data_IF_025514180961
#
_entry.id   IF_025514180961
#
_cell.length_a   1.000
_cell.length_b   1.000
_cell.length_c   1.000
_cell.angle_alpha   90.00
_cell.angle_beta   90.00
_cell.angle_gamma   90.00
#
_symmetry.space_group_name_H-M   'P 1'
#
loop_
_entity.id
_entity.type
_entity.pdbx_description
1 polymer ?
#
# COMPACT_ATOMS: atom_id res chain seq x y z
N UNK A 1 -4.14 -37.69 -9.06
CA UNK A 1 -4.18 -37.92 -7.34
C UNK A 1 -3.79 -36.91 -6.58
N UNK A 2 -4.58 -35.61 -6.74
CA UNK A 2 -4.59 -35.15 -5.67
C UNK A 2 -3.84 -35.15 -3.93
N UNK A 3 -2.50 -34.82 -3.46
CA UNK A 3 -2.46 -35.23 -2.62
C UNK A 3 -2.73 -34.07 -1.35
N UNK A 4 -3.52 -34.47 -0.57
CA UNK A 4 -3.99 -33.45 0.05
C UNK A 4 -3.11 -33.78 1.36
N UNK A 5 -2.76 -32.24 1.17
CA UNK A 5 -1.23 -32.26 2.15
C UNK A 5 -1.54 -32.12 3.41
N UNK A 6 -1.87 -33.14 4.37
CA UNK A 6 -2.10 -33.40 5.83
C UNK A 6 -0.92 -31.83 6.65
N UNK A 7 -1.97 -31.19 6.90
CA UNK A 7 -1.08 -29.80 7.39
C UNK A 7 -0.32 -29.63 8.70
N UNK A 8 0.13 -31.02 9.31
CA UNK A 8 1.20 -31.49 10.10
C UNK A 8 2.59 -32.02 9.93
N UNK A 9 2.49 -32.44 7.89
CA UNK A 9 3.47 -33.22 7.45
C UNK A 9 4.58 -32.20 7.31
N UNK A 10 6.04 -31.87 7.48
CA UNK A 10 7.28 -31.56 6.62
C UNK A 10 6.65 -32.71 5.46
N UNK A 11 6.89 -30.85 4.44
CA UNK A 11 7.11 -31.69 3.03
C UNK A 11 8.35 -30.38 2.77
N UNK A 12 8.97 -31.07 1.58
CA UNK A 12 10.02 -30.75 1.09
C UNK A 12 9.44 -29.37 -0.40
N UNK A 13 9.95 -28.50 0.14
CA UNK A 13 9.53 -26.96 -0.41
C UNK A 13 9.95 -26.77 -1.93
N UNK A 14 10.50 -27.58 -2.58
CA UNK A 14 10.55 -27.31 -3.76
C UNK A 14 10.19 -28.76 -4.20
N UNK A 15 8.89 -29.18 -3.57
CA UNK A 15 8.41 -30.49 -4.32
C UNK A 15 6.26 -29.55 -3.96
N UNK A 16 6.97 -28.31 -3.13
CA UNK A 16 5.27 -28.08 -3.22
C UNK A 16 4.95 -27.29 -4.89
N UNK A 17 3.94 -27.72 -5.83
CA UNK A 17 3.13 -27.21 -6.81
C UNK A 17 2.20 -26.05 -5.81
N UNK A 18 2.66 -24.91 -6.44
CA UNK A 18 2.11 -23.23 -5.79
C UNK A 18 0.98 -23.32 -7.42
N UNK A 19 -0.32 -22.97 -6.22
CA UNK A 19 -1.62 -23.15 -7.47
C UNK A 19 -1.45 -22.02 -8.20
N UNK A 20 -1.63 -22.04 -9.29
CA UNK A 20 -1.80 -20.66 -10.46
C UNK A 20 -2.03 -19.47 -9.68
N UNK A 21 -3.17 -19.61 -9.04
CA UNK A 21 -3.91 -18.57 -8.48
C UNK A 21 -3.22 -17.28 -7.79
N UNK A 22 -1.80 -17.94 -7.18
CA UNK A 22 -0.97 -17.65 -6.45
C UNK A 22 0.28 -16.53 -7.18
N UNK A 23 0.45 -17.09 -8.44
CA UNK A 23 0.86 -16.28 -9.98
C UNK A 23 0.08 -14.73 -9.94
N UNK A 24 -1.36 -15.19 -10.69
CA UNK A 24 -2.13 -14.08 -10.47
C UNK A 24 -2.38 -13.37 -9.82
N UNK A 25 -2.23 -12.01 -9.78
CA UNK A 25 -2.59 -10.94 -8.44
C UNK A 25 -3.62 -10.47 -8.94
N UNK A 26 -4.95 -10.02 -8.51
CA UNK A 26 -6.17 -9.51 -8.03
C UNK A 26 -5.78 -8.21 -8.24
N UNK A 27 -6.24 -7.57 -9.57
CA UNK A 27 -5.95 -6.46 -9.47
C UNK A 27 -7.37 -5.29 -9.76
N UNK A 28 -7.21 -4.10 -9.25
CA UNK A 28 -7.99 -3.29 -8.86
C UNK A 28 -8.24 -2.39 -9.91
N UNK A 29 -6.90 -2.47 -10.90
CA UNK A 29 -7.06 -1.19 -11.90
C UNK A 29 -7.10 -0.06 -11.73
N UNK A 30 -6.47 -0.11 -10.53
CA UNK A 30 -5.91 1.47 -9.86
C UNK A 30 -4.58 1.42 -9.71
N UNK A 31 -3.46 1.54 -10.86
CA UNK A 31 -2.45 1.07 -11.15
C UNK A 31 -2.11 1.63 -9.52
N UNK A 32 -1.84 2.96 -9.35
CA UNK A 32 -1.20 3.14 -7.94
C UNK A 32 -1.24 2.47 -6.96
N UNK A 33 -2.59 1.80 -6.41
CA UNK A 33 -2.81 1.01 -5.41
C UNK A 33 -2.49 -0.60 -5.83
N UNK A 34 -2.37 -1.41 -7.12
CA UNK A 34 -1.80 -1.90 -7.37
C UNK A 34 -0.34 -2.38 -7.48
N UNK A 35 -0.04 -1.57 -7.76
CA UNK A 35 1.70 -1.17 -7.49
C UNK A 35 1.95 -1.01 -5.66
N UNK A 36 1.66 -0.69 -5.48
CA UNK A 36 1.98 -0.38 -3.74
C UNK A 36 1.64 -1.76 -3.49
N UNK A 37 0.60 -3.04 -3.67
CA UNK A 37 0.42 -4.29 -3.29
C UNK A 37 1.13 -5.19 -4.21
N UNK A 38 2.15 -4.51 -4.72
CA UNK A 38 2.99 -5.55 -5.87
C UNK A 38 2.51 -5.80 -6.77
N UNK A 39 1.45 -5.38 -7.60
CA UNK A 39 1.39 -5.57 -8.80
C UNK A 39 -0.36 -6.17 -8.61
N UNK A 40 -1.18 -5.66 -7.01
CA UNK A 40 -2.34 -6.31 -6.66
C UNK A 40 -2.58 -7.14 -5.45
N UNK A 41 -4.12 -7.67 -5.48
CA UNK A 41 -3.59 -8.07 -3.93
C UNK A 41 -3.57 -9.64 -4.11
N UNK A 42 -2.43 -10.53 -3.31
CA UNK A 42 -2.23 -12.43 -3.42
C UNK A 42 -3.38 -12.64 -2.68
N UNK A 43 -4.16 -13.85 -3.04
CA UNK A 43 -5.23 -14.70 -2.61
C UNK A 43 -4.73 -15.29 -0.92
N UNK A 44 -5.72 -15.21 -0.21
CA UNK A 44 -5.04 -15.76 1.23
C UNK A 44 -4.86 -14.61 2.07
N UNK A 45 -4.18 -13.34 1.28
CA UNK A 45 -3.23 -12.60 1.61
C UNK A 45 -4.47 -11.70 3.22
N UNK A 46 -3.88 -11.27 3.82
CA UNK A 46 -4.52 -10.59 5.52
C UNK A 46 -3.96 -8.87 5.40
N UNK A 47 -4.46 -8.01 5.73
CA UNK A 47 -4.60 -7.07 5.58
C UNK A 47 -4.89 -6.00 6.55
N UNK A 48 -4.37 -5.08 7.25
CA UNK A 48 -5.07 -3.74 7.98
C UNK A 48 -4.87 -2.76 7.65
N UNK A 49 -6.13 -1.76 7.70
CA UNK A 49 -6.02 -0.64 7.32
C UNK A 49 -6.18 -0.03 8.46
N UNK A 50 -5.86 0.86 9.27
CA UNK A 50 -5.72 1.92 10.01
C UNK A 50 -5.63 3.51 9.85
N UNK A 51 -6.88 4.29 10.64
CA UNK A 51 -6.44 5.80 10.61
C UNK A 51 -7.01 6.13 11.54
N UNK A 52 -7.22 7.49 11.90
CA UNK A 52 -8.46 8.27 12.54
C UNK A 52 -9.60 8.05 11.54
N UNK A 53 -10.62 8.30 12.64
CA UNK A 53 -11.94 8.98 12.44
C UNK A 53 -11.98 9.89 11.25
N UNK A 54 -12.53 9.36 10.10
CA UNK A 54 -12.75 10.94 8.85
C UNK A 54 -11.68 11.29 7.93
N UNK A 55 -10.80 9.85 8.08
CA UNK A 55 -9.47 10.14 7.38
C UNK A 55 -9.75 9.08 5.65
N UNK A 56 -11.16 8.93 5.67
CA UNK A 56 -11.68 7.99 4.47
C UNK A 56 -10.87 6.31 4.50
N UNK A 57 -10.86 6.03 5.47
CA UNK A 57 -10.58 4.47 5.41
C UNK A 57 -11.88 3.55 4.46
N UNK A 58 -12.66 3.78 4.94
CA UNK A 58 -14.32 3.21 3.97
C UNK A 58 -14.50 3.65 2.55
N UNK A 59 -14.14 4.75 2.68
CA UNK A 59 -14.27 5.56 1.05
C UNK A 59 -12.65 4.75 0.40
N UNK A 60 -11.68 4.87 0.67
CA UNK A 60 -10.54 3.75 0.24
C UNK A 60 -11.18 2.30 -0.19
N UNK A 61 -11.52 1.96 0.63
CA UNK A 61 -11.94 0.28 0.51
C UNK A 61 -13.16 0.49 -0.48
N UNK A 62 -14.10 1.03 -0.52
CA UNK A 62 -15.59 0.87 -1.62
C UNK A 62 -14.51 0.85 -2.63
N UNK A 63 -13.62 1.91 -2.99
CA UNK A 63 -13.01 2.20 -4.19
C UNK A 63 -12.18 0.94 -5.09
N UNK A 64 -11.66 0.63 -4.01
CA UNK A 64 -10.69 -0.89 -3.86
C UNK A 64 -11.94 -1.84 -4.72
N UNK A 65 -12.91 -2.23 -3.83
CA UNK A 65 -13.59 -3.09 -4.04
C UNK A 65 -14.41 -3.06 -5.10
N UNK A 66 -14.86 -1.76 -5.85
CA UNK A 66 -15.24 -0.88 -6.76
C UNK A 66 -13.86 -1.44 -8.34
N UNK A 67 -12.77 -1.18 -8.01
CA UNK A 67 -12.05 -1.23 -9.32
C UNK A 67 -11.97 -3.07 -9.35
N UNK A 68 -12.00 -4.08 -8.24
CA UNK A 68 -12.41 -5.88 -7.93
C UNK A 68 -13.29 -6.14 -8.88
N UNK A 69 -14.36 -5.63 -8.36
CA UNK A 69 -15.48 -5.47 -9.41
C UNK A 69 -15.80 -5.67 -10.81
N UNK A 70 -14.72 -4.34 -11.13
CA UNK A 70 -14.73 -4.22 -12.13
C UNK A 70 -14.12 -5.39 -13.04
N UNK A 71 -12.75 -6.11 -12.47
CA UNK A 71 -11.95 -6.65 -13.30
C UNK A 71 -12.23 -8.40 -12.64
N UNK A 72 -13.84 -8.53 -12.17
CA UNK A 72 -14.84 -9.88 -12.11
C UNK A 72 -14.38 -10.71 -11.21
N UNK A 73 -13.99 -9.65 -9.77
CA UNK A 73 -13.61 -10.57 -8.24
C UNK A 73 -15.30 -10.19 -7.74
N UNK A 74 -15.33 -11.39 -7.16
CA UNK A 74 -16.33 -11.35 -6.14
C UNK A 74 -15.93 -10.67 -5.01
N UNK A 75 -16.81 -9.40 -4.17
CA UNK A 75 -16.19 -9.08 -3.41
C UNK A 75 -17.41 -8.66 -2.31
N UNK A 76 -17.39 -8.66 -0.70
CA UNK A 76 -17.66 -8.76 0.28
C UNK A 76 -16.93 -7.67 1.11
N UNK A 77 -18.38 -6.71 2.02
CA UNK A 77 -18.44 -5.54 3.14
C UNK A 77 -19.09 -6.19 4.07
N UNK A 78 -18.32 -6.49 5.33
CA UNK A 78 -18.80 -6.80 6.52
C UNK A 78 -18.76 -5.29 7.63
N UNK A 79 -19.92 -4.58 7.70
CA UNK A 79 -19.85 -3.37 8.68
C UNK A 79 -20.06 -4.04 9.80
N UNK A 80 -19.78 -3.65 11.00
CA UNK A 80 -20.26 -3.53 12.15
C UNK A 80 -20.65 -2.53 13.33
N UNK A 81 -20.70 -1.42 12.25
CA UNK A 81 -20.63 0.09 13.05
C UNK A 81 -21.25 1.22 11.89
N UNK A 82 -21.39 1.06 10.96
CA UNK A 82 -22.61 1.56 9.60
C UNK A 82 -23.71 1.10 9.69
N UNK A 83 -24.94 0.98 9.49
CA UNK A 83 -26.30 0.96 8.78
C UNK A 83 -25.85 -0.02 7.31
N UNK A 84 -26.81 -0.55 6.85
CA UNK A 84 -26.25 -1.09 5.71
C UNK A 84 -26.96 0.46 4.68
N UNK A 85 -28.12 0.74 4.82
CA UNK A 85 -28.41 2.28 4.55
C UNK A 85 -27.20 3.10 4.32
N UNK A 86 -26.56 3.37 5.36
CA UNK A 86 -25.61 4.39 5.40
C UNK A 86 -24.15 3.98 4.78
N UNK A 87 -24.00 2.15 4.63
CA UNK A 87 -23.38 1.97 3.59
C UNK A 87 -23.74 2.58 2.41
N UNK A 88 -25.05 2.16 1.75
CA UNK A 88 -25.78 2.31 0.48
C UNK A 88 -25.36 3.80 0.07
N UNK A 89 -25.52 4.68 1.21
CA UNK A 89 -25.64 5.87 0.46
C UNK A 89 -24.31 6.41 0.25
N UNK A 90 -22.78 6.01 0.75
CA UNK A 90 -21.35 6.41 0.43
C UNK A 90 -21.87 5.09 -0.36
N UNK A 91 -21.31 3.99 -0.81
CA UNK A 91 -21.89 3.97 -1.77
C UNK A 91 -22.12 4.31 -3.39
N UNK A 92 -23.94 4.86 -3.26
CA UNK A 92 -24.01 5.75 -4.24
C UNK A 92 -23.54 7.09 -4.58
N UNK A 93 -22.91 7.39 -3.47
CA UNK A 93 -22.07 9.30 -3.82
C UNK A 93 -20.78 8.84 -4.37
N UNK A 94 -20.38 7.38 -4.14
CA UNK A 94 -19.06 7.06 -5.05
C UNK A 94 -19.45 6.72 -6.07
N UNK A 95 -20.33 6.25 -6.68
CA UNK A 95 -21.11 5.45 -8.09
C UNK A 95 -20.21 3.18 -7.58
N UNK A 96 -20.80 3.45 -6.71
CA UNK A 96 -20.00 2.72 -6.20
C UNK A 96 -21.24 1.60 -6.24
N UNK A 97 -21.13 0.17 -7.24
CA UNK A 97 -22.12 -0.90 -7.32
C UNK A 97 -21.64 -2.46 -7.05
N UNK A 98 -22.79 -3.52 -7.03
CA UNK A 98 -22.28 -4.99 -7.25
C UNK A 98 -21.41 -5.31 -5.99
N UNK A 99 -21.46 -4.41 -4.53
CA UNK A 99 -20.64 -5.12 -3.67
C UNK A 99 -21.75 -5.68 -2.55
N UNK A 100 -21.45 -6.68 -2.48
CA UNK A 100 -22.52 -7.66 -1.26
C UNK A 100 -21.87 -6.84 0.10
N UNK A 101 -22.57 -6.53 0.80
CA UNK A 101 -22.70 -6.39 1.97
C UNK A 101 -23.65 -7.05 3.36
N UNK A 102 -23.26 -6.86 4.35
CA UNK A 102 -24.06 -7.45 5.78
C UNK A 102 -23.59 -6.52 7.34
N UNK A 103 -24.10 -6.62 7.86
CA UNK A 103 -24.38 -6.00 9.31
C UNK A 103 -24.08 -7.60 10.60
N UNK A 104 -23.07 -7.67 10.18
CA UNK A 104 -22.37 -9.13 11.35
C UNK A 104 -21.00 -8.26 12.29
N UNK A 105 -21.25 -8.69 13.23
CA UNK A 105 -20.08 -9.08 14.07
C UNK A 105 -19.82 -9.64 14.38
N UNK A 106 -20.34 -11.08 14.89
CA UNK A 106 -19.96 -12.46 14.87
C UNK A 106 -19.19 -13.25 14.24
N UNK A 107 -17.51 -13.26 14.47
CA UNK A 107 -17.18 -13.69 14.17
C UNK A 107 -16.61 -15.21 13.32
N UNK A 108 -17.11 -15.88 13.91
CA UNK A 108 -17.96 -17.55 13.42
C UNK A 108 -18.77 -17.09 12.09
N UNK A 109 -19.51 -16.45 12.32
CA UNK A 109 -20.67 -16.25 11.47
C UNK A 109 -19.52 -15.55 9.52
N UNK A 110 -19.09 -14.69 10.23
CA UNK A 110 -18.12 -13.61 9.14
C UNK A 110 -17.05 -14.69 8.83
N UNK A 111 -16.55 -15.59 9.15
CA UNK A 111 -15.76 -16.33 8.90
C UNK A 111 -16.61 -17.78 8.12
N UNK A 112 -17.34 -18.11 8.19
CA UNK A 112 -18.48 -18.83 7.65
C UNK A 112 -18.77 -18.53 6.16
N UNK A 113 -18.36 -17.12 5.80
CA UNK A 113 -19.18 -16.83 4.10
C UNK A 113 -17.91 -16.18 3.35
N UNK A 114 -16.56 -16.47 4.05
CA UNK A 114 -15.61 -16.29 3.33
C UNK A 114 -15.25 -17.11 2.19
N UNK A 115 -15.86 -18.16 1.83
CA UNK A 115 -15.38 -18.98 1.11
C UNK A 115 -16.00 -18.42 -0.30
N UNK A 116 -17.32 -17.58 -0.12
CA UNK A 116 -18.26 -16.73 -1.43
C UNK A 116 -17.53 -15.69 -1.80
N UNK A 117 -16.48 -15.14 -1.59
CA UNK A 117 -15.41 -13.91 -1.47
C UNK A 117 -14.27 -13.92 -2.24
N UNK A 118 -13.86 -13.78 -3.12
CA UNK A 118 -12.27 -13.01 -3.17
C UNK A 118 -11.71 -12.49 -2.84
N UNK A 119 -12.55 -10.95 -1.92
CA UNK A 119 -11.59 -10.49 -1.14
C UNK A 119 -13.04 -9.64 -0.18
N UNK A 120 -12.82 -10.03 0.96
CA UNK A 120 -14.08 -9.50 2.20
C UNK A 120 -13.23 -8.30 2.99
N UNK A 121 -13.63 -7.26 3.05
CA UNK A 121 -13.62 -6.35 4.15
C UNK A 121 -14.67 -6.33 5.48
N UNK A 122 -13.82 -6.11 6.81
CA UNK A 122 -14.74 -6.13 7.72
C UNK A 122 -14.10 -5.08 8.33
N UNK A 123 -15.40 -3.60 8.80
CA UNK A 123 -15.39 -2.83 9.38
C UNK A 123 -16.56 -2.71 10.75
N UNK A 124 -15.65 -2.86 11.70
CA UNK A 124 -14.34 -3.22 12.11
C UNK A 124 -13.90 -4.50 12.86
N UNK A 125 -12.67 -4.52 12.93
CA UNK A 125 -11.81 -5.16 13.71
C UNK A 125 -12.33 -5.14 15.28
N UNK A 126 -12.33 -4.02 15.88
CA UNK A 126 -12.93 -3.78 17.14
C UNK A 126 -14.23 -3.69 17.81
N UNK A 127 -14.88 -4.07 16.63
CA UNK A 127 -16.23 -4.39 16.71
C UNK A 127 -16.74 -5.73 16.67
N UNK A 128 -16.27 -6.63 16.14
CA UNK A 128 -15.62 -8.46 16.43
C UNK A 128 -16.43 -8.50 17.78
N UNK A 129 -17.62 -9.76 17.70
CA UNK A 129 -17.57 -10.62 18.95
C UNK A 129 -18.05 -11.74 18.95
N UNK A 130 -17.71 -12.28 20.07
CA UNK A 130 -17.79 -14.22 20.00
C UNK A 130 -18.01 -14.25 21.27
N UNK A 131 -19.38 -15.02 21.28
CA UNK A 131 -19.89 -14.88 23.08
C UNK A 131 -19.60 -14.67 23.65
N UNK A 132 -19.01 -14.99 25.01
CA UNK A 132 -18.57 -14.35 26.13
C UNK A 132 -17.61 -13.41 26.55
N UNK A 133 -16.86 -14.19 25.36
CA UNK A 133 -14.91 -13.64 25.23
C UNK A 133 -15.37 -12.48 24.96
N UNK A 134 -14.15 -11.25 25.70
CA UNK A 134 -13.66 -10.37 25.73
C UNK A 134 -12.49 -9.89 25.71
N UNK A 135 -11.94 -8.76 25.27
CA UNK A 135 -10.81 -7.90 25.91
C UNK A 135 -9.43 -9.01 24.80
N UNK A 136 -8.45 -8.83 25.41
CA UNK A 136 -7.23 -9.96 24.63
C UNK A 136 -7.47 -11.20 24.09
N UNK A 137 -8.48 -12.46 24.79
CA UNK A 137 -8.91 -12.91 24.54
C UNK A 137 -9.75 -13.29 23.24
N UNK A 138 -10.67 -12.25 22.84
CA UNK A 138 -11.46 -11.98 21.86
C UNK A 138 -10.48 -11.40 20.79
N UNK A 139 -9.95 -10.85 20.55
CA UNK A 139 -8.88 -10.21 19.88
C UNK A 139 -8.02 -11.27 19.43
N UNK A 140 -7.08 -12.20 20.02
CA UNK A 140 -6.78 -13.09 19.95
C UNK A 140 -7.10 -14.48 19.00
N UNK A 141 -8.35 -14.82 19.70
CA UNK A 141 -9.32 -15.80 18.62
C UNK A 141 -9.92 -15.15 17.44
N UNK A 142 -10.67 -13.90 16.90
CA UNK A 142 -10.07 -13.25 15.75
C UNK A 142 -9.38 -13.53 14.90
N UNK A 143 -8.19 -12.96 15.38
CA UNK A 143 -7.29 -12.77 14.88
C UNK A 143 -7.01 -14.77 14.12
N UNK A 144 -6.84 -15.55 15.15
CA UNK A 144 -6.53 -16.99 14.40
C UNK A 144 -7.35 -17.24 13.69
N UNK A 145 -8.97 -17.36 13.95
CA UNK A 145 -9.98 -17.88 13.71
C UNK A 145 -10.35 -17.25 12.07
N UNK A 146 -9.90 -15.67 11.67
CA UNK A 146 -10.18 -15.25 10.18
C UNK A 146 -8.86 -15.14 9.62
N UNK A 147 -7.31 -15.28 10.19
CA UNK A 147 -6.28 -15.45 9.21
C UNK A 147 -6.30 -17.06 9.10
N UNK A 148 -6.57 -18.21 9.77
CA UNK A 148 -6.48 -19.07 8.99
C UNK A 148 -7.38 -19.31 8.17
N UNK A 149 -9.05 -19.04 8.43
CA UNK A 149 -9.80 -19.26 6.79
C UNK A 149 -9.26 -18.57 5.98
N UNK A 150 -9.12 -17.36 6.16
CA UNK A 150 -8.55 -16.82 4.87
C UNK A 150 -7.15 -17.26 4.15
N UNK A 151 -6.53 -18.04 4.40
CA UNK A 151 -5.64 -18.67 3.81
C UNK A 151 -5.96 -20.13 3.49
N UNK A 152 -6.86 -20.66 4.04
CA UNK A 152 -7.56 -21.76 3.73
C UNK A 152 -8.83 -21.66 2.74
N UNK A 153 -9.41 -20.47 2.38
CA UNK A 153 -10.67 -19.91 1.18
C UNK A 153 -9.45 -19.53 -0.01
N UNK A 154 -8.41 -18.75 0.40
CA UNK A 154 -7.93 -18.06 -0.58
C UNK A 154 -8.63 -16.61 -0.78
N UNK A 155 -9.37 -16.38 0.42
CA UNK A 155 -10.23 -14.92 0.33
C UNK A 155 -9.39 -13.90 0.73
N UNK A 156 -8.58 -12.65 0.21
CA UNK A 156 -8.04 -12.08 0.80
C UNK A 156 -8.87 -10.94 1.97
N UNK A 157 -8.83 -11.19 3.01
CA UNK A 157 -9.08 -10.01 4.24
C UNK A 157 -8.50 -9.32 4.79
N UNK A 158 -9.50 -7.96 4.48
CA UNK A 158 -9.48 -7.10 4.94
C UNK A 158 -9.95 -6.31 6.65
N UNK A 159 -9.41 -5.75 7.37
CA UNK A 159 -9.76 -5.95 8.58
C UNK A 159 -9.68 -4.28 8.83
N UNK A 160 -10.55 -3.13 8.79
CA UNK A 160 -10.55 -1.75 8.86
C UNK A 160 -10.39 -2.24 10.53
N UNK A 161 -9.33 -1.02 11.13
CA UNK A 161 -8.83 -1.11 12.25
C UNK A 161 -8.90 0.87 12.50
N UNK A 162 -8.92 0.87 14.13
CA UNK A 162 -9.41 2.38 15.07
C UNK A 162 -7.92 2.66 14.95
N UNK A 163 -7.50 3.59 14.88
CA UNK A 163 -6.52 4.46 15.69
C UNK A 163 -6.23 4.68 17.08
N UNK A 164 -5.84 4.91 18.06
CA UNK A 164 -6.13 5.79 18.65
C UNK A 164 -5.27 7.36 19.08
N UNK A 165 -5.74 8.21 19.84
CA UNK A 165 -5.40 9.19 19.78
C UNK A 165 -3.84 9.56 19.38
N UNK A 166 -2.62 8.71 19.50
CA UNK A 166 -1.71 8.82 20.03
C UNK A 166 -1.51 8.34 18.30
N UNK A 167 -2.23 7.90 17.42
CA UNK A 167 -1.92 7.34 16.48
C UNK A 167 -1.45 5.69 16.06
N UNK A 168 -1.34 5.12 16.91
CA UNK A 168 -1.44 3.81 16.98
C UNK A 168 -2.98 3.13 16.75
N UNK A 169 -2.64 1.76 16.51
CA UNK A 169 -3.93 1.16 16.71
C UNK A 169 -4.81 0.75 17.54
N UNK A 170 -5.95 0.47 17.66
CA UNK A 170 -6.54 0.54 19.37
C UNK A 170 -6.64 -0.56 19.14
N UNK A 171 -6.26 -1.37 20.43
CA UNK A 171 -6.04 -2.60 20.85
C UNK A 171 -4.60 -3.41 20.92
N UNK A 172 -4.23 -4.39 20.88
CA UNK A 172 -2.82 -4.91 20.98
C UNK A 172 -2.54 -4.92 19.59
N UNK A 173 -0.83 -4.97 20.16
CA UNK A 173 0.07 -5.17 18.69
C UNK A 173 -0.10 -6.45 18.07
N UNK A 174 -0.94 -7.45 18.71
CA UNK A 174 -0.94 -8.91 18.09
C UNK A 174 -1.55 -8.61 16.67
N UNK A 175 -2.27 -7.85 16.03
CA UNK A 175 -2.59 -8.06 14.81
C UNK A 175 -1.87 -7.63 13.99
N UNK A 176 -0.98 -6.99 13.87
CA UNK A 176 0.04 -5.82 13.28
C UNK A 176 0.93 -7.11 12.80
N UNK A 177 1.55 -7.99 13.88
CA UNK A 177 2.27 -9.18 13.38
C UNK A 177 1.55 -10.49 12.86
N UNK A 178 0.70 -10.02 13.27
CA UNK A 178 -0.56 -11.59 12.87
C UNK A 178 -0.37 -11.55 11.08
N UNK A 179 -0.85 -10.37 10.32
CA UNK A 179 -1.21 -9.91 9.14
C UNK A 179 -0.15 -9.91 8.41
N UNK A 180 -0.09 -9.80 6.89
CA UNK A 180 1.04 -9.89 5.99
C UNK A 180 0.95 -8.30 5.46
N UNK A 181 -0.13 -7.72 5.63
CA UNK A 181 0.21 -6.48 5.14
C UNK A 181 -0.56 -5.31 6.32
N UNK A 182 0.30 -3.97 6.48
CA UNK A 182 -0.39 -3.52 7.26
C UNK A 182 -0.01 -1.86 6.30
N UNK A 183 -1.71 -1.05 6.42
CA UNK A 183 -1.43 -0.06 6.22
C UNK A 183 -2.41 1.10 6.60
N UNK A 184 -1.46 2.27 6.88
CA UNK A 184 -2.30 3.92 7.36
C UNK A 184 -2.58 4.57 6.46
N UNK A 185 -3.34 5.38 7.32
CA UNK A 185 -3.70 6.78 6.22
C UNK A 185 -3.66 8.16 7.26
N UNK A 186 -2.92 8.94 6.58
CA UNK A 186 -2.07 9.88 7.25
C UNK A 186 -2.19 11.19 6.71
N UNK A 187 -2.94 12.05 7.48
CA UNK A 187 -2.71 13.22 6.23
C UNK A 187 -1.54 13.77 5.88
N UNK A 188 -1.37 14.58 5.00
CA UNK A 188 -0.09 15.37 4.23
C UNK A 188 0.20 16.23 4.92
N UNK A 189 1.52 16.42 6.08
CA UNK A 189 1.75 17.49 6.82
C UNK A 189 2.11 18.55 5.59
N UNK A 190 2.03 19.85 6.09
CA UNK A 190 2.43 21.06 5.53
C UNK A 190 1.15 21.08 3.56
N UNK A 191 0.09 20.31 3.47
CA UNK A 191 -0.61 20.09 2.71
C UNK A 191 -1.64 20.32 2.68
N UNK A 192 -2.80 20.55 1.42
CA UNK A 192 -4.63 20.72 1.70
C UNK A 192 -5.19 20.01 2.75
N UNK A 193 -6.06 20.40 3.38
CA UNK A 193 -6.31 19.36 4.40
C UNK A 193 -7.18 18.01 3.85
N UNK A 194 -7.52 17.59 2.50
CA UNK A 194 -7.71 16.58 1.85
C UNK A 194 -6.60 15.92 1.42
N UNK A 195 -5.49 16.20 1.43
CA UNK A 195 -4.23 15.30 1.03
C UNK A 195 -4.10 14.12 2.27
N UNK A 196 -3.91 13.30 1.64
CA UNK A 196 -4.13 11.91 2.24
C UNK A 196 -2.45 11.29 1.66
N UNK A 197 -1.76 10.75 2.81
CA UNK A 197 -0.65 9.88 2.32
C UNK A 197 -0.96 8.53 2.64
N UNK A 198 -1.17 6.82 2.07
CA UNK A 198 -1.33 5.85 2.48
C UNK A 198 0.18 4.90 2.32
N UNK A 199 0.22 4.56 3.50
CA UNK A 199 1.78 4.09 4.18
C UNK A 199 1.63 2.84 4.20
N UNK A 200 2.23 1.90 3.97
CA UNK A 200 2.78 0.71 3.93
C UNK A 200 3.43 0.15 5.06
N UNK A 201 3.40 0.58 6.62
CA UNK A 201 3.91 -0.13 7.02
C UNK A 201 4.53 -1.40 7.12
N UNK A 202 3.88 -2.28 6.27
CA UNK A 202 4.12 -3.68 6.40
C UNK A 202 3.84 -4.44 5.09
N UNK A 203 4.47 -4.79 4.38
CA UNK A 203 4.38 -5.76 3.35
C UNK A 203 4.66 -6.91 3.04
N UNK A 204 4.40 -8.13 3.42
CA UNK A 204 5.06 -9.18 3.24
C UNK A 204 5.46 -9.63 1.35
N UNK A 205 4.47 -8.81 0.73
CA UNK A 205 4.28 -9.36 -0.64
C UNK A 205 4.57 -8.32 -2.09
N UNK A 206 5.18 -7.26 -1.48
CA UNK A 206 5.13 -5.79 -2.72
C UNK A 206 6.28 -4.91 -1.85
N UNK A 207 6.24 -3.96 -2.13
CA UNK A 207 7.33 -2.91 -2.09
C UNK A 207 6.61 -2.46 -0.51
N UNK A 208 7.19 -1.42 0.20
CA UNK A 208 7.16 -0.87 1.27
C UNK A 208 7.00 0.73 0.86
N UNK A 209 6.29 1.23 0.01
CA UNK A 209 6.34 2.33 -0.12
C UNK A 209 4.72 3.35 0.07
N UNK A 210 4.97 4.59 0.05
CA UNK A 210 4.38 5.48 0.29
C UNK A 210 4.04 6.25 -1.38
N UNK A 211 2.16 6.36 -0.97
CA UNK A 211 0.93 7.07 -1.70
C UNK A 211 0.71 8.31 -1.59
N UNK A 212 1.00 9.57 -1.91
CA UNK A 212 0.37 10.62 -1.38
C UNK A 212 -0.89 10.85 -3.19
N UNK A 213 -1.83 11.33 -1.85
CA UNK A 213 -3.11 11.54 -2.78
C UNK A 213 -4.94 12.36 -2.30
N UNK A 214 -4.94 12.51 -3.21
CA UNK A 214 -6.47 13.63 -2.22
C UNK A 214 -7.83 12.72 -2.39
N UNK A 215 -8.24 13.44 -0.74
CA UNK A 215 -9.72 12.59 -1.00
C UNK A 215 -10.88 13.52 -0.79
N UNK A 216 -11.45 14.06 -2.25
CA UNK A 216 -12.82 14.20 -3.20
C UNK A 216 -14.11 13.95 -2.39
N UNK A 217 -15.15 14.45 -2.31
CA UNK A 217 -16.34 14.03 -2.42
C UNK A 217 -17.03 13.04 -3.44
N UNK A 218 -16.19 12.45 -4.33
CA UNK A 218 -16.27 11.68 -5.35
C UNK A 218 -15.52 10.32 -4.92
N UNK A 219 -14.45 10.69 -4.25
CA UNK A 219 -13.86 9.30 -3.62
C UNK A 219 -11.98 10.01 -3.80
N UNK A 220 -11.34 8.95 -3.67
CA UNK A 220 -10.02 9.39 -3.52
C UNK A 220 -9.33 9.38 -5.13
N UNK A 221 -8.99 10.78 -5.22
CA UNK A 221 -8.19 11.18 -6.58
C UNK A 221 -6.29 10.23 -6.46
N UNK A 222 -5.63 9.44 -7.27
CA UNK A 222 -4.92 9.01 -7.39
C UNK A 222 -3.56 9.40 -8.41
N UNK A 223 -4.39 10.05 -9.23
CA UNK A 223 -3.72 10.53 -10.36
C UNK A 223 -3.24 12.36 -10.04
N UNK A 224 -3.84 12.78 -9.09
CA UNK A 224 -2.89 14.36 -8.61
C UNK A 224 -1.84 14.38 -7.80
N UNK A 225 -0.80 15.07 -8.37
CA UNK A 225 -0.05 15.36 -7.37
C UNK A 225 -0.12 16.14 -6.31
N UNK A 226 0.11 15.57 -4.95
CA UNK A 226 -0.09 16.55 -3.77
C UNK A 226 0.82 17.80 -3.51
N UNK A 227 0.07 19.14 -3.84
CA UNK A 227 0.87 19.92 -3.42
C UNK A 227 1.09 20.35 -1.80
N UNK A 228 2.37 20.87 -1.66
CA UNK A 228 2.53 21.25 -0.01
C UNK A 228 2.55 22.56 -0.07
N UNK A 229 1.85 23.18 0.81
CA UNK A 229 0.82 24.56 1.08
C UNK A 229 2.23 25.50 1.63
N UNK A 230 2.81 26.58 0.77
CA UNK A 230 3.42 27.77 1.46
C UNK A 230 4.75 27.59 0.52
N UNK A 231 5.07 26.71 -0.59
CA UNK A 231 6.14 26.62 -1.31
C UNK A 231 5.26 27.39 -2.93
N UNK A 232 5.02 29.03 -2.59
CA UNK A 232 5.65 29.74 -3.41
C UNK A 232 7.40 29.50 -3.42
N UNK A 233 7.82 29.48 -4.43
CA UNK A 233 9.59 29.00 -5.02
C UNK A 233 9.92 27.88 -4.01
N UNK A 234 9.54 26.96 -5.15
CA UNK A 234 9.67 25.31 -4.44
C UNK A 234 11.20 24.87 -4.79
N UNK A 235 11.60 24.52 -3.64
CA UNK A 235 13.37 23.64 -3.48
C UNK A 235 12.36 22.34 -4.14
N UNK A 236 12.37 21.98 -5.20
CA UNK A 236 12.02 20.50 -5.98
C UNK A 236 12.35 19.38 -4.66
N UNK A 237 11.66 17.90 -4.73
CA UNK A 237 11.89 17.23 -3.36
C UNK A 237 12.97 16.75 -3.91
N UNK A 238 13.75 16.07 -3.22
CA UNK A 238 15.08 15.62 -2.91
C UNK A 238 15.50 14.52 -3.94
N UNK A 239 14.04 13.87 -4.54
CA UNK A 239 14.61 13.06 -5.80
C UNK A 239 14.42 13.49 -7.18
N UNK A 240 13.23 14.47 -6.93
CA UNK A 240 13.10 15.59 -7.91
C UNK A 240 14.36 16.42 -8.41
N UNK A 241 14.99 16.94 -7.07
CA UNK A 241 16.11 18.34 -7.28
C UNK A 241 17.44 16.87 -7.88
N UNK A 242 17.32 15.81 -7.27
CA UNK A 242 18.54 15.18 -7.44
C UNK A 242 18.28 14.86 -9.38
N UNK A 243 17.07 14.10 -9.70
CA UNK A 243 16.61 13.96 -11.25
C UNK A 243 17.06 15.21 -12.06
N UNK A 244 16.70 16.56 -11.53
CA UNK A 244 16.50 17.90 -12.68
C UNK A 244 18.29 18.37 -12.59
N UNK A 245 19.14 17.90 -11.45
CA UNK A 245 20.61 18.25 -11.38
C UNK A 245 21.55 16.96 -12.05
N UNK A 246 20.97 16.01 -12.36
CA UNK A 246 21.11 14.53 -13.11
C UNK A 246 20.68 14.93 -14.79
N UNK A 247 19.89 15.57 -15.02
CA UNK A 247 19.79 16.03 -16.25
C UNK A 247 20.32 17.21 -16.56
N UNK A 248 20.65 18.00 -15.52
CA UNK A 248 21.49 19.44 -16.17
C UNK A 248 23.43 18.91 -16.32
N UNK A 249 23.84 17.87 -15.69
CA UNK A 249 24.96 17.58 -15.70
C UNK A 249 24.92 17.06 -16.83
N UNK A 250 23.80 16.23 -17.80
CA UNK A 250 24.02 15.22 -18.45
C UNK A 250 23.99 16.44 -20.01
N UNK A 251 23.14 17.48 -19.66
CA UNK A 251 23.60 18.44 -20.77
C UNK A 251 24.15 19.48 -21.04
N UNK A 252 25.25 19.19 -20.18
CA UNK A 252 27.18 19.96 -20.61
C UNK A 252 27.72 19.18 -21.39
N UNK A 253 28.35 19.90 -21.99
CA UNK A 253 29.51 19.53 -23.12
C UNK A 253 30.94 18.95 -22.43
N UNK A 254 30.97 19.65 -21.53
CA UNK A 254 32.44 19.42 -20.71
C UNK A 254 31.68 19.10 -19.26
N UNK A 255 31.93 17.56 -18.95
CA UNK A 255 31.56 17.06 -17.36
C UNK A 255 32.68 16.87 -16.45
N UNK A 256 32.91 18.00 -15.57
CA UNK A 256 34.07 17.96 -14.58
C UNK A 256 33.36 18.50 -13.22
N UNK A 257 34.27 17.76 -12.11
CA UNK A 257 33.61 18.58 -10.83
C UNK A 257 33.60 20.24 -11.03
N UNK A 258 34.83 20.64 -11.32
CA UNK A 258 35.03 21.91 -11.45
C UNK A 258 33.50 22.57 -12.18
N UNK A 259 32.94 22.00 -13.23
CA UNK A 259 31.60 22.59 -14.31
C UNK A 259 30.41 22.50 -13.40
N UNK A 260 30.64 20.92 -12.75
CA UNK A 260 29.27 20.54 -11.98
C UNK A 260 29.38 21.58 -10.48
N UNK A 261 30.25 22.23 -9.83
CA UNK A 261 30.06 23.02 -9.23
C UNK A 261 29.83 24.24 -9.60
N UNK A 262 30.08 24.60 -10.20
CA UNK A 262 29.76 25.94 -11.03
C UNK A 262 28.16 26.08 -11.55
N UNK A 263 27.64 24.73 -12.07
CA UNK A 263 26.72 24.65 -13.22
C UNK A 263 25.29 24.76 -11.99
N UNK A 264 25.67 24.36 -10.86
CA UNK A 264 24.73 23.54 -9.75
C UNK A 264 24.73 24.56 -8.53
N UNK A 265 26.10 24.77 -8.07
CA UNK A 265 26.09 26.21 -6.94
C UNK A 265 26.65 25.19 -5.95
N UNK A 266 27.45 24.04 -6.08
CA UNK A 266 27.28 22.86 -4.62
C UNK A 266 29.15 22.74 -4.65
N UNK A 267 29.69 22.20 -4.08
CA UNK A 267 30.89 22.06 -3.44
C UNK A 267 31.62 20.55 -4.05
N UNK A 268 32.71 20.78 -4.28
CA UNK A 268 33.72 19.88 -4.87
C UNK A 268 33.37 18.30 -4.49
N UNK A 269 33.09 18.19 -3.38
CA UNK A 269 32.24 16.67 -2.50
C UNK A 269 31.29 16.53 -2.90
N UNK A 270 30.08 17.69 -3.55
CA UNK A 270 28.65 16.54 -3.67
C UNK A 270 28.81 16.56 -5.00
N UNK A 271 29.71 17.41 -6.12
CA UNK A 271 29.98 16.87 -7.38
C UNK A 271 30.33 15.80 -7.64
N UNK A 272 31.24 15.52 -6.82
CA UNK A 272 31.70 14.24 -7.12
C UNK A 272 31.24 13.40 -6.78
N UNK A 273 30.70 13.37 -5.62
CA UNK A 273 29.16 11.97 -5.19
C UNK A 273 28.20 11.93 -6.42
N UNK A 274 28.07 13.44 -7.28
CA UNK A 274 26.95 12.92 -8.31
C UNK A 274 27.08 12.28 -9.50
N UNK A 275 28.32 13.22 -10.06
CA UNK A 275 29.61 12.13 -11.36
C UNK A 275 29.27 10.55 -10.64
N UNK A 276 30.14 10.45 -9.66
CA UNK A 276 30.06 9.12 -9.02
C UNK A 276 28.86 8.03 -9.32
N UNK A 277 27.77 8.56 -8.64
CA UNK A 277 26.39 7.88 -9.43
C UNK A 277 26.07 7.61 -10.15
N UNK A 278 26.39 8.62 -11.34
CA UNK A 278 26.42 8.69 -12.66
C UNK A 278 27.27 7.50 -12.94
N UNK A 279 28.55 7.65 -13.11
CA UNK A 279 29.00 6.56 -13.20
C UNK A 279 28.65 5.17 -12.54
N UNK A 280 28.48 4.67 -11.65
CA UNK A 280 28.22 3.82 -11.27
C UNK A 280 26.91 3.35 -11.95
N UNK A 281 25.83 3.96 -12.30
CA UNK A 281 25.01 3.77 -13.16
C UNK A 281 25.13 3.43 -14.78
N UNK A 282 26.38 3.44 -15.16
CA UNK A 282 26.98 3.53 -16.72
C UNK A 282 26.54 4.82 -17.38
N UNK A 283 25.94 5.54 -17.14
CA UNK A 283 25.37 7.02 -17.90
C UNK A 283 26.74 7.83 -18.24
N UNK A 284 28.05 7.80 -17.48
CA UNK A 284 28.93 8.41 -17.97
C UNK A 284 30.09 7.51 -17.50
N UNK A 285 31.02 8.03 -18.45
CA UNK A 285 32.28 7.06 -18.02
C UNK A 285 33.51 8.42 -17.88
N UNK A 286 34.64 7.95 -16.65
CA UNK A 286 35.80 8.66 -16.00
C UNK A 286 36.87 8.77 -17.19
N UNK A 287 37.12 9.88 -17.82
CA UNK A 287 38.30 9.77 -18.47
C UNK A 287 39.72 10.28 -17.83
N UNK A 288 40.78 10.28 -17.46
CA UNK A 288 41.79 10.97 -16.99
C UNK A 288 41.69 10.68 -15.80
N UNK A 289 42.91 11.54 -14.71
CA UNK A 289 43.14 11.21 -13.39
C UNK A 289 43.42 12.44 -13.11
N UNK A 290 42.94 12.66 -11.31
CA UNK A 290 43.54 13.47 -10.88
C UNK A 290 42.82 14.71 -10.80
N UNK A 291 42.91 16.36 -11.11
CA UNK A 291 42.52 17.13 -10.97
C UNK A 291 41.36 17.97 -12.48
N UNK A 292 42.26 16.87 -13.48
CA UNK A 292 42.36 16.87 -15.05
C UNK A 292 41.02 16.27 -15.23
N UNK A 293 40.44 15.22 -14.07
CA UNK A 293 39.26 14.22 -14.47
C UNK A 293 38.18 14.73 -15.42
N UNK A 294 37.91 14.48 -16.51
CA UNK A 294 36.95 14.94 -17.21
C UNK A 294 35.49 13.07 -17.26
N UNK A 295 34.23 13.45 -17.37
CA UNK A 295 33.22 12.67 -17.76
C UNK A 295 32.86 12.74 -18.85
N UNK A 296 32.38 11.69 -19.55
CA UNK A 296 31.91 11.89 -21.15
C UNK A 296 30.54 10.86 -21.10
N UNK A 297 29.75 11.26 -21.45
CA UNK A 297 28.70 10.22 -21.59
C UNK A 297 28.70 9.07 -22.48
N UNK A 298 28.42 7.89 -21.89
CA UNK A 298 28.61 6.58 -22.88
C UNK A 298 27.85 6.45 -23.77
N UNK A 299 28.03 6.93 -24.54
CA UNK A 299 27.29 6.45 -26.55
C UNK A 299 26.73 5.06 -26.66
N UNK A 300 25.27 4.65 -26.68
CA UNK A 300 24.55 3.55 -26.55
C UNK A 300 24.80 2.91 -28.18
#
# INVERSE_FOLDING_TARGET
>A
MDLKINSTSFVDINQVNIPDAFYRRMTSGIEQLDNLFGSGLLPGSTITIAARAGLGKTTLMLQLLQGLVNTGHEVGYCSNEESIEQLAMTCKRLNVNNIRACNESNVDVISSYMDKFDVLVVDSFQGLSKGDLSGRALEKYCIEKLIKKAKSSECVLILICHNTKAGQIKGSSLIIHAVDVNIAIEPVKDAEINARRIVFNKNRFGPSNDLECYIEQNGYDFQSEVALLGEESVKPSKKKAKNQQREQILTMEDISIKGVCKLLGIDATRAGFLLRELQLEGVIVKEGRGADARWVKEVA
#
